data_IF_298996918279
#
_entry.id   IF_298996918279
#
_cell.length_a   1.000
_cell.length_b   1.000
_cell.length_c   1.000
_cell.angle_alpha   90.00
_cell.angle_beta   90.00
_cell.angle_gamma   90.00
#
_symmetry.space_group_name_H-M   'P 1'
#
loop_
_entity.id
_entity.type
_entity.pdbx_description
1 polymer ?
#
# COMPACT_ATOMS: atom_id res chain seq x y z
N UNK A 1 7.03 32.85 20.98
CA UNK A 1 8.08 32.70 20.43
C UNK A 1 8.32 32.42 19.60
N UNK A 2 9.00 32.79 18.29
CA UNK A 2 9.36 32.53 16.50
C UNK A 2 8.54 32.62 15.71
N UNK A 3 8.36 33.93 15.45
CA UNK A 3 7.91 34.35 14.18
C UNK A 3 8.48 34.13 12.82
N UNK A 4 8.08 34.60 11.27
CA UNK A 4 9.09 34.66 10.41
C UNK A 4 10.35 33.85 9.63
N UNK A 5 9.70 33.39 8.44
CA UNK A 5 10.70 33.22 7.85
C UNK A 5 9.52 32.92 6.23
N UNK A 6 9.11 34.77 5.34
CA UNK A 6 8.88 34.60 4.31
C UNK A 6 10.31 34.57 3.57
N UNK A 7 10.74 33.65 2.73
CA UNK A 7 11.21 33.92 0.94
C UNK A 7 10.63 33.79 -0.07
N UNK A 8 10.72 35.02 -0.53
CA UNK A 8 10.23 34.81 -2.03
C UNK A 8 11.17 34.42 -2.85
N UNK A 9 11.15 33.44 -3.48
CA UNK A 9 12.17 32.50 -4.73
C UNK A 9 11.67 32.96 -6.01
N UNK A 10 11.91 34.03 -6.21
CA UNK A 10 11.85 34.42 -8.11
C UNK A 10 12.25 33.74 -8.95
N UNK A 11 11.84 32.96 -9.56
CA UNK A 11 12.20 32.15 -10.71
C UNK A 11 12.76 33.20 -11.85
N UNK A 12 14.01 33.56 -11.95
CA UNK A 12 14.30 34.85 -13.02
C UNK A 12 14.46 33.92 -14.38
N UNK A 13 13.52 33.97 -15.31
CA UNK A 13 13.57 32.90 -16.26
C UNK A 13 14.33 34.04 -17.46
N UNK A 14 15.62 33.76 -17.78
CA UNK A 14 16.74 33.96 -18.91
C UNK A 14 15.34 33.84 -20.12
N UNK A 15 14.91 35.00 -20.45
CA UNK A 15 14.80 35.12 -21.78
C UNK A 15 15.60 35.71 -22.92
N UNK A 16 16.65 34.81 -23.27
CA UNK A 16 17.79 35.89 -24.27
C UNK A 16 17.43 34.68 -25.44
N UNK A 17 16.96 35.24 -26.53
CA UNK A 17 17.59 34.90 -28.04
C UNK A 17 16.56 34.12 -28.72
N UNK A 18 15.49 34.67 -29.81
CA UNK A 18 15.21 34.88 -30.48
C UNK A 18 14.33 35.88 -31.48
N UNK A 19 15.28 37.20 -31.56
CA UNK A 19 14.85 38.21 -32.82
C UNK A 19 15.45 37.73 -34.26
N UNK A 20 14.87 37.30 -34.70
CA UNK A 20 15.14 37.27 -36.04
C UNK A 20 13.91 37.37 -37.00
N UNK A 21 13.34 38.74 -37.34
CA UNK A 21 12.07 38.72 -38.29
C UNK A 21 12.86 38.84 -39.43
N UNK A 22 11.64 37.49 -39.99
CA UNK A 22 11.83 37.24 -41.04
C UNK A 22 10.09 37.53 -41.67
N UNK A 23 9.79 38.54 -42.16
CA UNK A 23 8.73 38.50 -43.30
C UNK A 23 8.88 37.60 -44.13
N UNK A 24 8.10 36.53 -43.82
CA UNK A 24 7.96 35.15 -44.95
C UNK A 24 6.71 34.65 -44.92
N UNK A 25 5.87 34.43 -45.50
CA UNK A 25 4.66 33.73 -45.76
C UNK A 25 4.40 32.88 -45.00
N UNK A 26 3.58 32.60 -44.26
CA UNK A 26 3.28 31.60 -42.73
C UNK A 26 2.85 30.46 -43.97
N UNK A 27 3.38 29.48 -43.93
CA UNK A 27 3.38 28.24 -44.13
C UNK A 27 2.33 27.84 -43.09
N UNK A 28 1.14 27.51 -43.64
CA UNK A 28 -0.16 26.89 -42.70
C UNK A 28 0.65 25.52 -42.05
N UNK A 29 1.65 24.84 -42.87
CA UNK A 29 1.98 23.34 -42.18
C UNK A 29 2.79 23.55 -41.36
N UNK A 30 3.67 24.71 -41.23
CA UNK A 30 4.73 25.28 -39.68
C UNK A 30 3.80 25.27 -38.13
N UNK A 31 1.94 25.79 -38.13
CA UNK A 31 1.22 26.28 -37.57
C UNK A 31 0.73 24.98 -37.07
N UNK A 32 0.46 24.27 -37.81
CA UNK A 32 -0.08 23.10 -37.34
C UNK A 32 0.82 21.84 -36.94
N UNK A 33 1.96 22.30 -37.24
CA UNK A 33 3.12 21.19 -36.35
C UNK A 33 3.31 21.66 -35.21
N UNK A 34 3.50 22.91 -34.61
CA UNK A 34 3.55 23.59 -33.65
C UNK A 34 2.68 23.41 -32.27
N UNK A 35 1.13 23.25 -33.04
CA UNK A 35 0.05 23.53 -32.35
C UNK A 35 -0.25 22.00 -31.59
N UNK A 36 0.58 20.83 -32.37
CA UNK A 36 0.30 19.22 -32.05
C UNK A 36 1.42 18.88 -31.27
N UNK A 37 2.59 19.42 -31.28
CA UNK A 37 3.68 19.49 -30.27
C UNK A 37 3.03 20.20 -28.93
N UNK A 38 2.64 21.03 -29.61
CA UNK A 38 2.10 22.21 -27.84
C UNK A 38 0.92 21.20 -27.11
N UNK A 39 -0.06 20.49 -27.61
CA UNK A 39 -1.18 19.96 -27.64
C UNK A 39 -0.40 18.35 -27.01
N UNK A 40 0.56 17.94 -27.35
CA UNK A 40 1.05 16.38 -27.02
C UNK A 40 2.32 16.91 -25.49
N UNK A 41 2.88 17.78 -25.44
CA UNK A 41 3.36 18.54 -24.35
C UNK A 41 2.32 18.68 -23.36
N UNK A 42 1.12 19.25 -23.59
CA UNK A 42 0.54 19.55 -22.18
C UNK A 42 -0.78 18.08 -22.25
N UNK A 43 -1.20 17.50 -23.14
CA UNK A 43 -1.31 15.95 -22.06
C UNK A 43 -0.29 15.36 -21.36
N UNK A 44 1.08 15.46 -21.99
CA UNK A 44 2.25 14.61 -21.11
C UNK A 44 2.34 15.13 -19.82
N UNK A 45 1.94 16.71 -19.73
CA UNK A 45 2.30 17.13 -18.70
C UNK A 45 0.92 16.94 -17.57
N UNK A 46 -0.33 16.80 -17.71
CA UNK A 46 -1.61 16.69 -17.56
C UNK A 46 -1.31 15.19 -16.93
N UNK A 47 -0.69 14.07 -17.92
CA UNK A 47 -0.76 12.58 -17.41
C UNK A 47 0.30 12.42 -16.16
N UNK A 48 1.66 12.91 -16.10
CA UNK A 48 2.74 13.43 -15.22
C UNK A 48 2.23 14.07 -13.73
N UNK A 49 0.97 15.01 -13.42
CA UNK A 49 0.50 15.67 -12.59
C UNK A 49 -0.59 14.50 -12.06
N UNK A 50 -1.60 14.02 -12.80
CA UNK A 50 -2.39 13.34 -12.19
C UNK A 50 -1.39 11.77 -11.66
N UNK A 51 -0.82 11.20 -12.42
CA UNK A 51 0.15 9.97 -12.14
C UNK A 51 0.51 10.64 -10.75
N UNK A 52 1.14 11.64 -10.62
CA UNK A 52 1.80 11.82 -8.96
C UNK A 52 0.80 12.14 -8.07
N UNK A 53 -0.22 12.62 -8.56
CA UNK A 53 -1.49 13.00 -7.40
C UNK A 53 -1.65 11.37 -6.93
N UNK A 54 -2.19 10.62 -8.18
CA UNK A 54 -2.79 8.97 -7.74
C UNK A 54 -1.58 8.17 -6.94
N UNK A 55 -0.28 8.34 -6.84
CA UNK A 55 0.73 7.38 -6.55
C UNK A 55 1.04 8.64 -5.03
N UNK A 56 0.60 9.67 -4.69
CA UNK A 56 0.86 9.91 -3.49
C UNK A 56 -0.09 9.77 -2.58
N UNK A 57 -1.59 10.20 -3.19
CA UNK A 57 -2.57 10.16 -2.54
C UNK A 57 -2.75 7.84 -2.24
N UNK A 58 -2.65 7.36 -3.02
CA UNK A 58 -2.33 6.20 -2.34
C UNK A 58 -1.41 5.24 -1.31
N UNK A 59 -0.50 6.26 -1.54
CA UNK A 59 0.77 6.61 -0.29
C UNK A 59 0.18 6.50 1.06
N UNK A 60 -0.27 7.66 0.92
CA UNK A 60 -0.58 8.30 2.20
C UNK A 60 -1.76 7.45 2.43
N UNK A 61 -2.79 6.98 1.77
CA UNK A 61 -4.31 6.09 2.31
C UNK A 61 -2.96 4.69 2.96
N UNK A 62 -2.62 4.56 2.43
CA UNK A 62 -1.66 3.05 2.85
C UNK A 62 -1.31 3.22 4.09
N UNK A 63 -0.12 4.28 3.77
CA UNK A 63 0.69 4.62 5.44
C UNK A 63 -0.54 4.80 6.54
N UNK A 64 -1.23 5.53 6.30
CA UNK A 64 -2.42 6.40 7.24
C UNK A 64 -3.28 5.36 7.85
N UNK A 65 -3.40 4.46 6.95
CA UNK A 65 -4.19 3.33 7.38
C UNK A 65 -3.39 2.60 8.24
N UNK A 66 -2.07 1.92 8.35
CA UNK A 66 -1.31 1.13 8.49
C UNK A 66 -1.25 1.54 10.07
N UNK A 67 -0.90 3.03 10.07
CA UNK A 67 -1.04 3.61 11.54
C UNK A 67 -1.76 3.70 12.03
N UNK A 68 -3.02 4.00 11.52
CA UNK A 68 -4.51 3.91 12.49
C UNK A 68 -4.86 2.52 12.82
N UNK A 69 -4.11 1.69 12.37
CA UNK A 69 -4.34 0.09 12.43
C UNK A 69 -3.43 0.27 14.03
N UNK A 70 -1.97 0.37 14.23
CA UNK A 70 -1.06 0.55 15.02
C UNK A 70 -1.93 1.25 15.95
N UNK A 71 -2.24 2.42 15.71
CA UNK A 71 -2.45 3.11 17.45
C UNK A 71 -3.74 3.47 17.95
N UNK A 72 -4.57 2.19 17.43
CA UNK A 72 -5.87 1.96 17.58
C UNK A 72 -6.54 1.04 18.18
N UNK A 73 -6.18 -0.01 16.41
CA UNK A 73 -6.62 -1.15 16.47
C UNK A 73 -5.94 -2.43 17.24
N UNK A 74 -4.10 -2.24 17.28
CA UNK A 74 -3.58 -3.09 17.68
C UNK A 74 -3.23 -2.82 19.53
N UNK A 75 -3.59 -2.12 20.07
CA UNK A 75 -4.19 -1.63 21.29
C UNK A 75 -5.16 -2.13 22.15
N UNK A 76 -6.19 -1.70 21.30
CA UNK A 76 -7.52 -2.35 21.45
C UNK A 76 -7.52 -3.75 21.16
N UNK A 77 -7.21 -4.36 20.28
CA UNK A 77 -6.74 -6.40 20.04
C UNK A 77 -6.19 -6.95 21.34
N UNK A 78 -5.38 -6.30 21.75
CA UNK A 78 -4.31 -6.33 22.80
C UNK A 78 -4.65 -6.62 24.36
N UNK A 79 -6.24 -5.69 24.12
CA UNK A 79 -6.53 -5.52 25.38
C UNK A 79 -7.67 -6.49 25.88
N UNK A 80 -8.14 -7.27 24.50
CA UNK A 80 -8.86 -8.84 24.67
C UNK A 80 -8.87 -9.88 24.54
N UNK A 81 -9.08 -11.05 25.31
CA UNK A 81 -9.05 -12.46 25.17
C UNK A 81 -8.94 -13.08 23.57
N UNK A 82 -8.18 -13.89 23.88
CA UNK A 82 -7.50 -14.73 22.53
C UNK A 82 -9.01 -14.71 21.67
N UNK A 83 -10.48 -15.49 22.00
CA UNK A 83 -11.40 -15.78 21.47
C UNK A 83 -11.57 -14.64 20.60
N UNK A 84 -11.27 -13.42 21.14
CA UNK A 84 -12.26 -12.10 20.52
C UNK A 84 -11.29 -11.54 19.87
N UNK A 85 -9.96 -11.17 19.71
CA UNK A 85 -9.11 -10.88 19.47
C UNK A 85 -8.52 -11.51 17.89
N UNK A 86 -8.71 -12.97 18.47
CA UNK A 86 -7.48 -14.09 16.96
C UNK A 86 -8.37 -13.35 15.73
N UNK A 87 -10.17 -13.75 15.75
CA UNK A 87 -11.10 -13.37 14.49
C UNK A 87 -10.86 -12.19 13.66
N UNK A 88 -10.59 -11.23 14.68
CA UNK A 88 -10.46 -9.55 14.50
C UNK A 88 -8.98 -9.52 13.72
N UNK A 89 -8.50 -9.92 14.45
CA UNK A 89 -6.74 -9.83 13.78
C UNK A 89 -6.83 -10.83 12.55
N UNK A 90 -7.14 -11.74 12.31
CA UNK A 90 -7.81 -12.53 10.95
C UNK A 90 -8.09 -11.70 10.09
N UNK A 91 -9.31 -11.05 10.45
CA UNK A 91 -9.77 -10.09 9.64
C UNK A 91 -9.08 -8.83 8.92
N UNK A 92 -8.64 -8.29 9.87
CA UNK A 92 -7.91 -7.34 9.50
C UNK A 92 -6.29 -7.69 8.81
N UNK A 93 -6.02 -8.92 8.83
CA UNK A 93 -5.14 -9.70 7.85
C UNK A 93 -5.23 -10.02 6.91
N UNK A 94 -6.06 -10.35 6.62
CA UNK A 94 -6.80 -10.92 5.55
C UNK A 94 -7.16 -9.77 4.95
N UNK A 95 -7.61 -8.81 4.82
CA UNK A 95 -7.90 -7.73 3.89
C UNK A 95 -6.31 -6.46 3.99
N UNK A 96 -5.92 -6.79 4.79
CA UNK A 96 -4.62 -6.24 4.81
C UNK A 96 -3.83 -6.33 3.56
N UNK A 97 -3.29 -7.56 3.95
CA UNK A 97 -2.70 -8.45 2.95
C UNK A 97 -2.40 -8.24 1.62
N UNK A 98 -3.78 -8.07 0.78
CA UNK A 98 -4.65 -7.91 0.33
C UNK A 98 -4.22 -5.84 -0.39
N UNK A 99 -4.38 -5.28 0.50
CA UNK A 99 -4.88 -3.89 0.15
C UNK A 99 -3.27 -2.98 0.19
N UNK A 100 -2.53 -2.98 1.15
CA UNK A 100 -1.09 -2.70 1.54
C UNK A 100 0.10 -2.79 0.28
N UNK A 101 0.06 -4.09 0.21
CA UNK A 101 0.85 -4.48 -1.19
C UNK A 101 0.62 -4.36 -2.38
N UNK A 102 -0.73 -4.23 -2.47
CA UNK A 102 -1.26 -3.66 -4.00
C UNK A 102 -1.44 -2.71 -4.46
N UNK A 103 -1.39 -1.26 -2.85
CA UNK A 103 -1.27 -0.14 -2.72
C UNK A 103 0.55 0.25 -3.03
N UNK A 104 1.11 -0.30 -2.13
CA UNK A 104 2.53 0.00 -1.95
C UNK A 104 2.94 -0.34 -3.21
N UNK A 105 2.62 -1.40 -4.20
CA UNK A 105 3.32 -1.39 -5.57
C UNK A 105 3.16 -0.65 -6.61
N UNK A 106 1.27 -0.69 -6.57
CA UNK A 106 1.22 0.80 -7.33
C UNK A 106 1.51 2.24 -7.74
N UNK A 107 1.51 2.97 -6.18
CA UNK A 107 1.99 3.84 -5.57
C UNK A 107 3.77 3.72 -6.26
N UNK A 108 4.75 2.98 -5.75
CA UNK A 108 5.97 2.59 -6.47
C UNK A 108 6.38 2.52 -7.64
N UNK A 109 5.33 1.94 -8.50
CA UNK A 109 5.42 2.29 -10.05
C UNK A 109 5.37 3.38 -10.65
N UNK A 110 3.95 4.41 -10.05
CA UNK A 110 4.14 5.33 -10.11
C UNK A 110 5.02 6.34 -9.89
N UNK A 111 5.82 6.31 -8.84
CA UNK A 111 6.91 7.07 -8.44
C UNK A 111 8.14 6.53 -9.64
N UNK A 112 8.24 5.55 -9.59
CA UNK A 112 9.45 4.88 -10.56
C UNK A 112 9.58 5.35 -11.71
N UNK A 113 8.14 5.16 -12.51
CA UNK A 113 7.63 6.17 -13.39
C UNK A 113 8.09 7.28 -13.87
N UNK A 114 7.51 7.98 -12.67
CA UNK A 114 7.90 9.56 -12.83
C UNK A 114 9.17 9.93 -12.69
N UNK A 115 10.04 8.90 -12.31
CA UNK A 115 12.01 9.57 -11.64
C UNK A 115 12.34 9.64 -13.06
N UNK A 116 11.85 7.89 -13.65
CA UNK A 116 12.16 7.86 -14.86
C UNK A 116 12.35 8.83 -15.79
N UNK A 117 11.03 9.46 -16.16
CA UNK A 117 10.21 10.81 -17.00
C UNK A 117 10.94 11.95 -16.64
N UNK A 118 11.39 11.88 -15.39
CA UNK A 118 11.93 13.09 -15.02
C UNK A 118 13.55 13.40 -15.28
N UNK A 119 14.32 12.38 -15.91
CA UNK A 119 15.78 11.96 -16.48
C UNK A 119 15.76 12.64 -18.02
N UNK A 120 16.70 13.55 -18.14
CA UNK A 120 17.19 14.00 -19.62
C UNK A 120 16.77 12.77 -20.10
N UNK A 121 16.47 13.93 -21.48
CA UNK A 121 16.43 12.61 -22.99
C UNK A 121 17.55 11.61 -23.20
N UNK A 122 18.75 11.94 -23.32
CA UNK A 122 19.97 11.60 -23.33
C UNK A 122 20.84 10.73 -21.93
N UNK A 123 20.31 10.62 -21.01
CA UNK A 123 20.19 9.73 -19.46
C UNK A 123 19.25 8.45 -19.45
N UNK A 124 17.84 8.67 -20.00
CA UNK A 124 16.96 7.63 -20.17
C UNK A 124 17.51 6.07 -20.29
N UNK A 125 17.74 5.63 -19.09
CA UNK A 125 18.48 4.06 -19.16
C UNK A 125 18.35 4.31 -17.49
N UNK A 126 18.46 2.92 -17.01
CA UNK A 126 18.42 2.70 -15.80
C UNK A 126 19.86 3.09 -14.89
N UNK A 127 20.81 3.35 -15.86
CA UNK A 127 22.67 3.30 -15.82
C UNK A 127 22.02 5.18 -15.49
N UNK A 128 21.33 5.98 -15.78
CA UNK A 128 20.70 7.54 -15.80
C UNK A 128 20.18 7.55 -14.37
N UNK A 129 19.62 6.46 -14.36
CA UNK A 129 18.89 6.79 -13.09
C UNK A 129 19.40 6.33 -11.92
N UNK A 130 20.39 5.43 -12.10
CA UNK A 130 21.31 5.80 -10.66
C UNK A 130 22.09 6.64 -10.51
N UNK A 131 22.90 7.45 -11.59
CA UNK A 131 23.32 8.62 -11.79
C UNK A 131 22.36 9.76 -10.76
N UNK A 132 21.20 9.85 -11.11
CA UNK A 132 20.43 10.51 -10.58
C UNK A 132 19.38 10.43 -9.34
N UNK A 133 19.44 9.36 -8.97
CA UNK A 133 19.34 8.49 -7.73
C UNK A 133 19.29 9.52 -6.83
N UNK A 134 20.23 10.18 -6.23
CA UNK A 134 20.27 11.43 -5.35
C UNK A 134 19.56 12.82 -5.87
N UNK A 135 19.45 13.02 -7.14
CA UNK A 135 19.61 14.52 -7.49
C UNK A 135 18.11 14.84 -7.65
N UNK A 136 17.70 15.90 -7.32
CA UNK A 136 16.93 16.87 -7.46
C UNK A 136 15.71 16.03 -7.80
N UNK A 137 14.69 16.97 -8.40
CA UNK A 137 13.30 15.50 -8.66
C UNK A 137 13.66 13.91 -8.60
N UNK A 138 14.32 13.38 -9.41
CA UNK A 138 14.58 12.53 -9.91
C UNK A 138 15.04 11.75 -8.64
N UNK A 139 15.69 11.85 -7.81
CA UNK A 139 15.80 11.54 -6.45
C UNK A 139 14.88 11.70 -5.46
N UNK A 140 14.01 12.83 -5.37
CA UNK A 140 12.95 12.46 -4.55
C UNK A 140 11.92 11.20 -5.05
N UNK A 141 11.62 11.12 -6.66
CA UNK A 141 10.28 10.28 -7.03
C UNK A 141 11.20 8.91 -6.42
N UNK A 142 12.41 8.14 -7.11
CA UNK A 142 12.97 7.32 -6.48
C UNK A 142 13.07 6.97 -5.10
N UNK A 143 13.35 8.04 -4.64
CA UNK A 143 13.14 7.72 -2.96
C UNK A 143 11.90 7.65 -2.33
N UNK A 144 11.16 7.97 -2.81
CA UNK A 144 9.36 7.91 -2.94
C UNK A 144 9.14 6.38 -3.06
N UNK A 145 9.22 5.94 -4.58
CA UNK A 145 9.44 4.67 -4.97
C UNK A 145 9.86 3.33 -3.99
N UNK A 146 11.06 3.55 -3.68
CA UNK A 146 11.90 2.66 -2.44
C UNK A 146 11.20 2.83 -1.45
N UNK A 147 11.04 3.75 -0.85
CA UNK A 147 10.13 4.26 0.69
C UNK A 147 8.66 3.53 0.26
N UNK A 148 8.15 3.33 -0.52
CA UNK A 148 6.75 2.67 -0.61
C UNK A 148 7.04 0.86 -0.61
N UNK A 149 7.76 0.52 -1.35
CA UNK A 149 7.96 -1.05 -1.14
C UNK A 149 8.92 -1.19 -0.40
N UNK A 150 9.38 -0.79 0.95
CA UNK A 150 10.18 -1.51 1.69
C UNK A 150 9.68 -1.44 3.04
N UNK A 151 7.68 -1.41 2.41
CA UNK A 151 6.90 -2.64 3.48
C UNK A 151 6.93 -3.95 3.50
N UNK A 152 7.20 -4.40 2.33
CA UNK A 152 8.07 -5.69 1.57
C UNK A 152 8.96 -6.14 2.45
N UNK A 153 9.84 -6.40 2.96
CA UNK A 153 10.83 -7.16 3.55
C UNK A 153 10.37 -6.93 5.26
N UNK A 154 9.75 -5.85 5.37
CA UNK A 154 8.69 -5.92 7.22
C UNK A 154 7.92 -7.04 7.02
N UNK A 155 7.10 -7.11 6.32
CA UNK A 155 6.12 -7.60 5.88
C UNK A 155 6.17 -9.31 6.00
N UNK A 156 7.45 -9.62 5.35
CA UNK A 156 8.21 -11.05 5.15
C UNK A 156 8.32 -11.51 6.73
N UNK A 157 9.05 -10.56 7.38
CA UNK A 157 9.10 -10.76 9.11
C UNK A 157 7.92 -11.54 10.12
N UNK A 158 7.17 -10.85 9.62
CA UNK A 158 5.72 -10.65 10.75
C UNK A 158 5.23 -12.09 9.91
N UNK A 159 5.40 -12.66 8.84
CA UNK A 159 4.63 -13.56 8.01
C UNK A 159 4.58 -14.55 9.14
N UNK A 160 5.62 -15.58 9.29
CA UNK A 160 5.53 -16.30 10.75
C UNK A 160 4.88 -16.24 11.60
N UNK A 161 4.57 -14.83 12.28
CA UNK A 161 3.97 -14.10 13.63
C UNK A 161 2.52 -14.80 13.24
N UNK A 162 1.94 -13.96 12.00
CA UNK A 162 0.63 -13.97 11.14
C UNK A 162 0.03 -15.17 11.61
N UNK A 163 0.84 -16.44 10.71
CA UNK A 163 0.47 -17.87 10.89
C UNK A 163 0.12 -18.32 11.73
N UNK A 164 1.18 -17.88 13.08
CA UNK A 164 1.11 -18.81 14.45
C UNK A 164 -0.15 -18.12 14.58
N UNK A 165 -0.91 -17.10 14.57
CA UNK A 165 -1.80 -16.37 14.91
C UNK A 165 -3.13 -16.54 14.18
N UNK A 166 -3.32 -17.59 13.04
CA UNK A 166 -4.44 -17.60 12.18
C UNK A 166 -4.31 -19.41 12.43
N UNK A 167 -3.10 -20.20 12.92
CA UNK A 167 -3.24 -21.04 13.34
C UNK A 167 -4.06 -21.55 14.54
N UNK A 168 -3.75 -20.51 15.55
CA UNK A 168 -4.43 -20.26 16.88
C UNK A 168 -5.97 -19.96 16.73
N UNK A 169 -5.99 -19.13 15.88
CA UNK A 169 -7.59 -18.87 15.73
C UNK A 169 -8.52 -20.09 14.92
N UNK A 170 -7.95 -21.07 14.48
CA UNK A 170 -8.76 -21.86 13.06
C UNK A 170 -9.01 -22.96 14.76
N UNK A 171 -7.40 -23.66 15.50
CA UNK A 171 -8.24 -24.06 16.55
C UNK A 171 -9.33 -23.84 17.90
N UNK A 172 -9.28 -22.42 17.85
CA UNK A 172 -9.89 -22.04 18.79
C UNK A 172 -11.46 -22.55 18.01
N UNK A 173 -11.72 -22.37 16.50
CA UNK A 173 -12.84 -22.32 15.60
C UNK A 173 -13.33 -20.98 15.06
N UNK A 174 -12.42 -20.50 14.75
CA UNK A 174 -12.36 -18.94 14.71
C UNK A 174 -12.06 -18.95 12.90
N UNK A 175 -12.69 -17.95 12.37
CA UNK A 175 -12.68 -17.42 10.53
C UNK A 175 -11.85 -16.28 10.40
N UNK A 176 -12.19 -15.83 9.86
CA UNK A 176 -11.54 -14.57 8.93
C UNK A 176 -12.69 -13.66 9.06
N UNK A 177 -14.08 -14.16 9.16
CA UNK A 177 -15.60 -13.28 8.99
C UNK A 177 -16.35 -13.52 9.06
N UNK A 178 -17.76 -12.79 9.43
CA UNK A 178 -19.01 -13.76 9.67
C UNK A 178 -19.74 -14.46 9.17
N UNK A 179 -19.29 -14.22 7.85
CA UNK A 179 -19.73 -15.11 6.36
C UNK A 179 -19.10 -16.29 6.33
N UNK A 180 -17.38 -16.28 6.57
CA UNK A 180 -16.74 -17.27 6.52
C UNK A 180 -17.12 -18.00 7.74
N UNK A 181 -17.63 -17.54 8.80
CA UNK A 181 -18.10 -18.46 9.38
C UNK A 181 -19.22 -19.08 9.39
N UNK A 182 -20.26 -18.90 9.22
CA UNK A 182 -21.09 -19.03 8.65
C UNK A 182 -21.68 -20.32 7.37
N UNK A 183 -20.09 -19.91 6.78
CA UNK A 183 -20.41 -21.25 4.98
C UNK A 183 -19.58 -22.34 5.77
N UNK A 184 -18.26 -21.65 6.47
CA UNK A 184 -17.76 -23.03 7.09
C UNK A 184 -18.77 -23.85 7.85
N UNK A 185 -19.35 -23.77 9.27
CA UNK A 185 -20.02 -23.51 9.39
C UNK A 185 -21.19 -24.95 9.01
N UNK A 186 -21.45 -24.83 8.04
CA UNK A 186 -22.56 -25.30 6.69
C UNK A 186 -21.92 -26.45 6.90
N UNK A 187 -20.51 -26.31 5.88
CA UNK A 187 -20.09 -26.90 5.07
C UNK A 187 -18.87 -27.84 5.50
N UNK A 188 -17.99 -27.68 6.57
CA UNK A 188 -17.06 -28.00 7.65
C UNK A 188 -17.05 -27.63 9.02
N UNK A 189 -18.10 -28.51 9.49
CA UNK A 189 -18.39 -27.55 10.81
C UNK A 189 -17.30 -28.74 11.57
N UNK A 190 -16.48 -30.03 11.23
CA UNK A 190 -15.67 -30.60 12.06
C UNK A 190 -14.06 -29.91 11.85
N UNK A 191 -14.02 -29.06 10.79
CA UNK A 191 -12.67 -27.80 11.08
C UNK A 191 -13.11 -26.87 12.01
N UNK A 192 -14.60 -26.32 12.27
CA UNK A 192 -14.68 -25.67 13.06
C UNK A 192 -14.85 -25.56 14.01
N UNK A 193 -15.20 -26.96 14.54
CA UNK A 193 -14.76 -27.84 16.07
C UNK A 193 -13.34 -27.68 16.54
N UNK A 194 -12.57 -27.35 15.63
CA UNK A 194 -10.89 -27.68 15.62
C UNK A 194 -10.39 -28.91 15.78
N UNK A 195 -11.14 -29.46 14.82
CA UNK A 195 -10.77 -31.51 14.95
C UNK A 195 -9.45 -31.60 14.06
N UNK A 196 -10.01 -30.52 12.81
CA UNK A 196 -9.32 -30.80 11.40
C UNK A 196 -8.83 -28.82 11.04
N UNK A 197 -8.23 -28.52 12.09
CA UNK A 197 -7.99 -26.87 11.35
C UNK A 197 -7.64 -26.42 10.27
N UNK A 198 -7.49 -25.56 9.56
CA UNK A 198 -6.83 -25.67 8.47
C UNK A 198 -5.70 -24.93 8.59
N UNK A 199 -4.62 -25.18 7.43
CA UNK A 199 -3.47 -24.51 7.14
C UNK A 199 -3.78 -23.02 7.27
N UNK A 200 -2.56 -22.46 7.49
CA UNK A 200 -2.65 -20.51 7.86
C UNK A 200 -2.15 -20.12 6.39
N UNK A 201 -1.47 -21.25 5.38
CA UNK A 201 -1.30 -20.97 4.19
C UNK A 201 -3.16 -21.03 2.66
N UNK A 202 -3.31 -21.76 3.43
CA UNK A 202 -4.26 -22.40 2.49
C UNK A 202 -5.76 -20.78 3.11
N UNK A 203 -5.54 -20.81 4.52
CA UNK A 203 -6.34 -19.82 5.09
C UNK A 203 -6.48 -18.60 4.63
N UNK A 204 -4.71 -18.40 3.85
CA UNK A 204 -4.28 -16.82 3.28
C UNK A 204 -5.32 -16.59 1.89
N UNK A 205 -4.67 -17.52 1.41
CA UNK A 205 -5.51 -17.63 -0.22
C UNK A 205 -6.66 -17.88 -0.07
N UNK A 206 -7.77 -18.30 0.51
CA UNK A 206 -9.21 -17.91 0.90
C UNK A 206 -9.41 -19.57 -0.01
N UNK A 207 -8.58 -20.74 -0.18
CA UNK A 207 -9.26 -21.26 -1.11
C UNK A 207 -10.61 -21.96 -0.16
N UNK A 208 -11.25 -22.60 -1.41
CA UNK A 208 -12.52 -22.99 -0.74
C UNK A 208 -13.29 -22.32 0.46
N UNK A 209 -13.31 -20.69 0.25
CA UNK A 209 -13.70 -19.98 1.10
C UNK A 209 -14.70 -18.88 0.43
N UNK A 210 -15.15 -18.06 1.35
CA UNK A 210 -15.88 -17.15 0.70
C UNK A 210 -15.13 -15.54 0.49
N UNK A 211 -14.91 -15.16 -1.03
CA UNK A 211 -14.26 -14.23 -1.63
C UNK A 211 -13.50 -13.12 -0.59
N UNK A 212 -12.49 -13.46 -0.09
CA UNK A 212 -11.46 -11.96 0.26
C UNK A 212 -12.26 -10.17 0.02
N UNK A 213 -12.43 -10.28 -1.41
CA UNK A 213 -12.83 -8.90 -2.13
C UNK A 213 -14.09 -8.76 -2.20
N UNK A 214 -15.00 -10.01 -1.81
CA UNK A 214 -16.50 -9.44 -2.17
C UNK A 214 -17.03 -9.68 -0.81
N UNK A 215 -16.35 -10.25 0.24
CA UNK A 215 -17.02 -10.51 1.29
C UNK A 215 -16.68 -8.97 2.31
N UNK A 216 -17.95 -7.99 2.55
CA UNK A 216 -18.70 -7.29 2.83
C UNK A 216 -19.26 -7.47 4.31
N UNK A 217 -18.63 -8.52 4.90
CA UNK A 217 -18.96 -8.78 6.05
C UNK A 217 -17.70 -8.23 7.53
N UNK A 218 -18.82 -8.16 8.36
CA UNK A 218 -17.91 -7.61 9.58
C UNK A 218 -16.92 -8.82 9.65
N UNK A 219 -15.81 -8.71 11.01
CA UNK A 219 -15.40 -9.46 11.59
C UNK A 219 -16.05 -11.13 12.46
N UNK A 220 -15.88 -11.90 12.33
CA UNK A 220 -16.66 -13.03 13.52
C UNK A 220 -16.32 -12.43 14.94
N UNK A 221 -17.02 -12.22 15.39
CA UNK A 221 -17.06 -11.35 16.68
C UNK A 221 -16.01 -12.31 17.93
N UNK A 222 -16.40 -13.43 17.73
CA UNK A 222 -15.58 -14.62 18.49
C UNK A 222 -15.44 -15.68 18.10
N UNK A 223 -14.11 -16.41 18.91
CA UNK A 223 -14.07 -17.98 18.10
C UNK A 223 -15.42 -18.67 18.62
N UNK A 224 -15.83 -20.30 18.31
CA UNK A 224 -16.47 -20.89 18.85
C UNK A 224 -16.18 -21.36 20.39
N UNK A 225 -14.92 -21.47 20.58
CA UNK A 225 -14.11 -22.20 21.77
C UNK A 225 -13.58 -20.94 22.22
N UNK A 226 -13.79 -21.28 23.54
CA UNK A 226 -13.69 -19.69 24.58
C UNK A 226 -11.87 -19.77 24.74
N UNK A 227 -10.99 -19.13 25.26
CA UNK A 227 -9.76 -19.33 24.88
C UNK A 227 -9.61 -19.45 26.64
N UNK A 228 -8.22 -19.87 26.72
CA UNK A 228 -7.67 -20.36 28.14
C UNK A 228 -6.84 -19.48 28.64
N UNK A 229 -6.53 -18.99 29.98
CA UNK A 229 -5.72 -18.20 30.06
C UNK A 229 -4.10 -18.11 29.49
N UNK A 230 -3.50 -19.48 29.46
CA UNK A 230 -2.41 -19.40 29.14
C UNK A 230 -2.56 -19.62 27.79
N UNK A 231 -3.75 -19.85 26.44
CA UNK A 231 -3.84 -19.13 24.97
C UNK A 231 -4.07 -17.34 24.98
N UNK A 232 -4.06 -16.72 25.89
CA UNK A 232 -4.30 -15.90 25.75
C UNK A 232 -2.91 -15.02 26.58
N UNK A 233 -1.98 -15.63 26.93
CA UNK A 233 -0.52 -15.37 27.24
C UNK A 233 0.10 -15.73 26.27
N UNK A 234 0.16 -16.79 25.40
CA UNK A 234 0.98 -16.87 24.42
C UNK A 234 0.54 -15.80 23.20
N UNK A 235 -1.09 -15.33 22.53
CA UNK A 235 -1.09 -14.80 22.00
C UNK A 235 -0.50 -13.50 22.09
N UNK A 236 -0.71 -13.33 23.39
CA UNK A 236 0.55 -11.69 24.02
C UNK A 236 1.50 -11.65 23.91
N UNK A 237 2.26 -13.00 23.54
CA UNK A 237 3.37 -12.96 23.75
C UNK A 237 3.72 -12.92 22.41
N UNK A 238 3.02 -13.34 21.03
CA UNK A 238 3.10 -12.82 19.83
C UNK A 238 2.95 -11.71 18.98
N UNK A 239 2.41 -10.62 20.09
CA UNK A 239 1.73 -9.90 20.13
C UNK A 239 3.51 -8.88 20.18
N UNK A 240 4.18 -9.34 21.62
CA UNK A 240 5.27 -9.02 21.80
C UNK A 240 6.37 -8.84 20.60
N UNK A 241 6.22 -10.24 20.11
CA UNK A 241 7.61 -10.16 18.98
C UNK A 241 7.19 -9.62 17.52
N UNK A 242 6.23 -8.93 17.47
CA UNK A 242 5.65 -8.19 16.19
C UNK A 242 6.40 -7.28 16.30
N UNK A 243 6.53 -5.97 17.60
CA UNK A 243 6.81 -4.84 17.88
C UNK A 243 5.98 -4.26 19.04
N UNK A 244 6.94 -4.45 20.02
CA UNK A 244 6.60 -3.69 21.55
C UNK A 244 7.47 -2.57 21.94
#
# INVERSE_FOLDING_TARGET
MLSNFYTSTSININTDTYSSLRLGTTNHSNLASSATLARKESSIMASSRALQVLSISTALLASGGIASLSLFSIPLLKSQPASRSLPLTRWLFSRGSHIFPTAALFSSSGFAYLAYSALPPASRSFAGLMKYAAKGKVGLYAAAAALTISIAPFTHFMLSTNFKLIKMNEALGGTRSAASAVYREEKYEQQMAGEWPRGADESVNGDDDVSQWWDWSGPQERTRRESSKSQDQEVRGCWRSLGG
#
